data_IF_733047723082
#
_entry.id   IF_733047723082
#
_cell.length_a   1.000
_cell.length_b   1.000
_cell.length_c   1.000
_cell.angle_alpha   90.00
_cell.angle_beta   90.00
_cell.angle_gamma   90.00
#
_symmetry.space_group_name_H-M   'P 1'
#
loop_
_entity.id
_entity.type
_entity.pdbx_description
1 polymer ?
#
# COMPACT_ATOMS: atom_id res chain seq x y z
N UNK A 1 2.80 -6.79 1.81
CA UNK A 1 1.89 -6.75 3.13
C UNK A 1 1.00 -5.68 3.38
N UNK A 2 1.69 -5.10 4.07
CA UNK A 2 1.68 -3.52 4.83
C UNK A 2 0.76 -2.83 4.19
N UNK A 3 0.85 -2.72 2.79
CA UNK A 3 0.14 -2.35 1.91
C UNK A 3 -1.20 -2.40 1.79
N UNK A 4 -1.47 -4.07 1.60
CA UNK A 4 -2.40 -4.30 1.16
C UNK A 4 -3.51 -4.27 2.58
N UNK A 5 -2.85 -4.55 3.65
CA UNK A 5 -3.66 -4.38 4.83
C UNK A 5 -4.56 -2.91 4.96
N UNK A 6 -3.76 -2.27 4.63
CA UNK A 6 -4.57 -0.56 4.46
C UNK A 6 -5.32 -0.89 2.79
N UNK A 7 -5.28 -1.26 1.39
CA UNK A 7 -5.78 -1.34 0.94
C UNK A 7 -7.14 -2.43 1.44
N UNK A 8 -7.54 -2.63 1.84
CA UNK A 8 -8.46 -3.82 2.37
C UNK A 8 -9.64 -2.93 3.65
N UNK A 9 -9.10 -1.94 3.92
CA UNK A 9 -10.37 -1.02 4.59
C UNK A 9 -11.16 -0.37 3.90
N UNK A 10 -11.08 0.02 2.76
CA UNK A 10 -11.67 0.57 1.73
C UNK A 10 -13.09 -0.62 1.72
N UNK A 11 -14.23 -1.17 2.53
CA UNK A 11 -15.32 -1.74 1.92
C UNK A 11 -16.18 -2.11 1.24
N UNK A 12 -16.19 -1.25 0.84
CA UNK A 12 -17.04 -0.66 -0.71
C UNK A 12 -16.55 -1.05 -1.69
N UNK A 13 -15.51 -2.26 -1.96
CA UNK A 13 -15.10 -2.77 -2.58
C UNK A 13 -15.10 -4.31 -2.49
N UNK A 14 -14.45 -5.17 -3.87
CA UNK A 14 -14.13 -6.58 -4.05
C UNK A 14 -13.03 -7.29 -4.01
N UNK A 15 -12.40 -7.66 -3.33
CA UNK A 15 -11.26 -7.91 -3.24
C UNK A 15 -11.07 -9.65 -3.39
N UNK A 16 -9.77 -9.78 -4.20
CA UNK A 16 -9.43 -11.74 -4.47
C UNK A 16 -7.87 -11.51 -4.04
N UNK A 17 -7.23 -11.90 -2.89
CA UNK A 17 -6.08 -11.57 -2.54
C UNK A 17 -5.13 -13.08 -2.60
N UNK A 18 -4.08 -12.92 -3.07
CA UNK A 18 -2.85 -14.54 -2.75
C UNK A 18 -3.11 -14.91 -1.32
N UNK A 19 -3.69 -16.32 -1.09
CA UNK A 19 -3.37 -16.60 0.32
C UNK A 19 -2.26 -17.69 0.40
N UNK A 20 -1.55 -17.03 1.25
CA UNK A 20 -0.09 -17.53 1.97
C UNK A 20 -0.28 -19.05 2.65
N UNK A 21 -1.59 -19.07 2.70
CA UNK A 21 -2.18 -20.55 3.29
C UNK A 21 -2.32 -21.75 2.66
N UNK A 22 -2.34 -21.44 1.05
CA UNK A 22 -2.44 -22.03 -0.03
C UNK A 22 -1.38 -22.14 -0.62
N UNK A 23 -0.94 -20.88 -0.76
CA UNK A 23 0.58 -20.62 -1.94
C UNK A 23 2.00 -20.79 -1.39
N UNK A 24 2.11 -21.78 -1.63
CA UNK A 24 3.42 -22.32 -1.22
C UNK A 24 4.70 -21.38 -1.95
N UNK A 25 5.47 -20.52 -1.09
CA UNK A 25 6.40 -19.55 -2.05
C UNK A 25 7.97 -20.91 -1.90
N UNK A 26 8.35 -21.05 -3.16
CA UNK A 26 9.96 -21.75 -3.32
C UNK A 26 11.06 -20.64 -3.25
N UNK A 27 11.82 -21.04 -3.15
CA UNK A 27 13.54 -19.85 -2.90
C UNK A 27 13.26 -18.91 -4.53
N UNK A 28 13.66 -17.91 -4.13
CA UNK A 28 13.32 -16.78 -4.43
C UNK A 28 11.81 -15.79 -4.94
N UNK A 29 10.89 -16.91 -4.73
CA UNK A 29 9.48 -16.38 -5.05
C UNK A 29 9.13 -15.20 -4.00
N UNK A 30 9.35 -15.70 -2.34
CA UNK A 30 9.61 -14.55 -1.46
C UNK A 30 10.05 -13.08 -1.96
N UNK A 31 9.52 -12.61 -2.94
CA UNK A 31 9.83 -10.99 -2.75
C UNK A 31 9.80 -10.03 -1.82
N UNK A 32 10.74 -9.29 -1.59
CA UNK A 32 10.39 -7.83 -0.04
C UNK A 32 10.47 -6.64 -0.81
N UNK A 33 9.61 -5.77 -0.74
CA UNK A 33 9.78 -4.48 -0.98
C UNK A 33 10.57 -3.77 0.10
N UNK A 34 11.87 -3.37 -0.05
CA UNK A 34 12.57 -2.51 0.57
C UNK A 34 11.82 -0.91 0.98
N UNK A 35 12.05 -0.29 2.31
CA UNK A 35 11.72 1.37 2.24
C UNK A 35 12.72 2.10 1.93
N UNK A 36 12.31 3.01 1.27
CA UNK A 36 13.58 3.69 0.49
C UNK A 36 14.47 4.99 1.66
N UNK A 37 13.81 4.42 2.55
CA UNK A 37 14.54 5.32 4.33
C UNK A 37 16.04 4.35 4.50
N UNK A 38 15.66 3.08 4.50
CA UNK A 38 16.76 1.66 4.54
C UNK A 38 17.36 2.16 3.33
N UNK A 39 16.97 1.90 2.01
CA UNK A 39 18.22 1.77 0.82
C UNK A 39 19.20 3.23 0.18
N UNK A 40 18.29 4.26 1.72
CA UNK A 40 19.97 5.23 1.45
C UNK A 40 21.09 5.19 2.11
N UNK A 41 20.77 4.27 3.05
CA UNK A 41 21.79 3.35 4.32
C UNK A 41 22.56 2.43 3.31
N UNK A 42 23.45 2.33 2.80
CA UNK A 42 24.00 1.25 2.26
C UNK A 42 24.71 -0.18 2.80
N UNK A 43 24.95 0.33 4.05
CA UNK A 43 25.18 -0.37 5.54
C UNK A 43 23.55 -1.30 6.24
N UNK A 44 22.70 -0.58 6.07
CA UNK A 44 21.25 -0.83 6.99
C UNK A 44 20.91 -1.73 5.64
N UNK A 45 20.81 -1.09 4.09
CA UNK A 45 20.25 -2.05 3.31
C UNK A 45 20.89 -3.39 2.92
N UNK A 46 22.21 -3.88 3.14
CA UNK A 46 22.92 -5.07 3.24
C UNK A 46 22.66 -5.45 4.29
N UNK A 47 22.52 -5.32 5.25
CA UNK A 47 21.71 -6.14 6.90
C UNK A 47 20.58 -6.47 6.46
N UNK A 48 19.96 -5.60 6.06
CA UNK A 48 18.22 -6.06 5.87
C UNK A 48 18.05 -6.86 4.61
N UNK A 49 18.83 -7.07 3.53
CA UNK A 49 18.94 -8.16 2.75
C UNK A 49 18.87 -9.18 3.16
N UNK A 50 20.31 -9.28 3.48
CA UNK A 50 20.66 -10.78 4.75
C UNK A 50 19.87 -11.27 5.60
N UNK A 51 18.93 -10.21 6.26
CA UNK A 51 18.02 -10.99 7.16
C UNK A 51 16.88 -11.26 6.23
N UNK A 52 16.54 -10.72 5.25
CA UNK A 52 15.34 -11.39 4.38
C UNK A 52 15.47 -12.63 3.95
N UNK A 53 16.76 -12.41 3.21
CA UNK A 53 17.18 -13.95 2.57
C UNK A 53 17.21 -15.25 3.49
N UNK A 54 17.94 -14.70 4.85
CA UNK A 54 17.90 -15.21 6.06
C UNK A 54 16.17 -16.05 7.00
N UNK A 55 14.79 -15.09 6.55
CA UNK A 55 13.63 -15.83 7.01
C UNK A 55 13.31 -16.12 5.93
N UNK A 56 13.62 -16.11 4.18
CA UNK A 56 13.12 -16.96 3.10
C UNK A 56 13.93 -18.35 3.67
N UNK A 57 15.04 -18.69 4.03
CA UNK A 57 15.74 -19.81 4.31
C UNK A 57 15.37 -20.48 5.47
N UNK A 58 14.91 -19.81 6.52
CA UNK A 58 14.48 -20.43 7.66
C UNK A 58 12.74 -20.60 7.02
N UNK A 59 11.82 -20.07 6.33
CA UNK A 59 10.45 -20.56 5.69
C UNK A 59 10.53 -21.49 4.89
N UNK A 60 12.01 -22.07 3.86
CA UNK A 60 11.55 -23.40 3.29
C UNK A 60 11.74 -24.08 4.55
N UNK A 61 13.24 -24.37 5.44
CA UNK A 61 13.19 -24.98 6.38
C UNK A 61 12.36 -25.63 6.73
N UNK A 62 11.29 -24.56 7.36
CA UNK A 62 10.09 -24.55 8.45
C UNK A 62 8.87 -26.02 7.04
N UNK A 63 8.98 -25.66 6.02
CA UNK A 63 8.36 -26.63 4.67
C UNK A 63 9.24 -27.53 4.57
N UNK A 64 9.93 -27.53 4.54
CA UNK A 64 11.14 -28.74 4.47
C UNK A 64 10.41 -30.04 5.66
N UNK A 65 10.85 -29.61 7.15
CA UNK A 65 10.27 -30.11 8.13
C UNK A 65 8.52 -30.62 8.49
N UNK A 66 7.56 -30.89 7.51
CA UNK A 66 6.58 -30.94 7.15
C UNK A 66 5.30 -29.77 8.10
N UNK A 67 5.86 -28.58 8.31
CA UNK A 67 5.40 -27.80 9.28
C UNK A 67 4.43 -27.38 8.05
N UNK A 68 2.88 -26.72 8.55
CA UNK A 68 1.81 -26.73 7.91
C UNK A 68 2.38 -25.16 7.47
N UNK A 69 1.51 -24.82 5.74
CA UNK A 69 2.14 -23.63 5.63
C UNK A 69 1.49 -21.95 5.86
N UNK A 70 0.02 -22.67 6.35
CA UNK A 70 -0.13 -21.82 7.29
C UNK A 70 0.17 -21.27 9.34
N UNK A 71 1.50 -22.13 9.31
CA UNK A 71 2.28 -21.86 10.16
C UNK A 71 3.52 -21.34 10.13
N UNK A 72 4.02 -21.94 8.76
CA UNK A 72 5.36 -21.58 8.76
C UNK A 72 5.25 -19.65 8.23
N UNK A 73 4.01 -19.44 7.51
CA UNK A 73 4.11 -18.27 6.87
C UNK A 73 4.13 -17.09 8.35
N UNK A 74 3.90 -17.27 9.32
CA UNK A 74 4.27 -16.36 10.34
C UNK A 74 5.48 -15.96 10.88
N UNK A 75 7.27 -16.41 9.92
CA UNK A 75 7.75 -15.85 10.29
C UNK A 75 8.15 -14.85 8.90
N UNK A 76 7.00 -14.27 7.69
CA UNK A 76 6.73 -13.80 6.57
C UNK A 76 6.74 -12.33 7.12
N UNK A 77 7.76 -11.65 7.40
CA UNK A 77 7.63 -10.02 7.37
C UNK A 77 6.69 -9.21 6.75
N UNK A 78 5.91 -8.12 7.08
CA UNK A 78 5.19 -7.17 6.28
C UNK A 78 5.51 -6.78 5.39
N UNK A 79 6.68 -6.74 4.64
CA UNK A 79 7.71 -6.22 3.65
C UNK A 79 7.46 -7.65 2.52
N UNK A 80 6.66 -8.69 2.49
CA UNK A 80 6.86 -9.69 1.39
C UNK A 80 5.76 -8.89 0.81
N UNK A 81 5.92 -9.04 -0.50
CA UNK A 81 4.61 -8.74 -1.76
C UNK A 81 3.31 -9.75 -1.58
N UNK A 82 2.71 -9.40 -2.20
CA UNK A 82 1.27 -9.77 -1.99
C UNK A 82 0.63 -9.72 -3.68
N UNK A 83 -0.10 -10.73 -4.29
CA UNK A 83 -0.74 -10.18 -5.65
C UNK A 83 -2.29 -10.14 -4.65
N UNK A 84 -2.95 -8.82 -5.41
CA UNK A 84 -4.30 -8.63 -5.21
C UNK A 84 -5.46 -8.09 -6.45
N UNK A 85 -6.75 -9.12 -6.28
CA UNK A 85 -7.40 -8.04 -7.75
C UNK A 85 -8.31 -7.18 -7.00
N UNK A 86 -8.53 -5.69 -7.19
CA UNK A 86 -9.54 -5.11 -6.38
C UNK A 86 -10.49 -4.61 -7.66
N UNK A 87 -11.95 -4.95 -6.88
CA UNK A 87 -13.13 -4.06 -8.31
C UNK A 87 -13.43 -2.97 -7.11
N UNK A 88 -13.58 -1.86 -7.72
CA UNK A 88 -14.18 -0.80 -6.92
C UNK A 88 -15.00 -0.02 -8.09
N UNK A 89 -16.31 0.45 -7.99
CA UNK A 89 -16.73 1.30 -8.89
C UNK A 89 -16.43 2.70 -8.64
N UNK A 90 -17.03 3.48 -9.61
CA UNK A 90 -16.60 5.38 -9.62
C UNK A 90 -16.38 5.91 -8.39
N UNK A 91 -17.46 5.57 -8.05
CA UNK A 91 -17.40 6.53 -6.88
C UNK A 91 -16.43 6.10 -5.38
N UNK A 92 -16.46 4.74 -5.46
CA UNK A 92 -15.61 4.46 -4.18
C UNK A 92 -13.87 4.63 -4.62
N UNK A 93 -13.60 4.46 -6.32
CA UNK A 93 -12.63 5.23 -6.67
C UNK A 93 -12.28 6.31 -6.41
N UNK A 94 -12.95 7.40 -6.70
CA UNK A 94 -12.84 9.27 -6.11
C UNK A 94 -12.91 8.82 -4.75
N UNK A 95 -13.69 8.37 -3.96
CA UNK A 95 -13.15 8.22 -2.15
C UNK A 95 -11.63 7.72 -2.05
N UNK A 96 -11.97 6.55 -2.60
CA UNK A 96 -9.59 5.95 -2.59
C UNK A 96 -9.10 6.97 -2.66
N UNK A 97 -9.02 7.76 -4.05
CA UNK A 97 -8.17 8.98 -4.50
C UNK A 97 -8.14 9.75 -3.25
N UNK A 98 -9.11 10.68 -3.06
CA UNK A 98 -9.43 11.10 -2.07
C UNK A 98 -8.34 10.97 -0.88
N UNK A 99 -8.76 9.85 -0.37
CA UNK A 99 -7.80 9.35 1.04
C UNK A 99 -6.09 9.02 0.41
N UNK A 100 -6.06 8.25 0.07
CA UNK A 100 -5.13 7.52 -0.56
C UNK A 100 -3.89 8.58 -1.59
N UNK A 101 -3.71 9.60 -2.05
CA UNK A 101 -3.17 10.58 -2.95
C UNK A 101 -2.77 11.82 -2.10
N UNK A 102 -3.58 11.51 -0.18
CA UNK A 102 -2.86 12.41 0.68
C UNK A 102 -1.71 12.37 0.98
N UNK A 103 -0.67 13.79 1.07
CA UNK A 103 0.70 13.25 1.49
C UNK A 103 1.11 12.59 2.84
N UNK A 104 0.22 12.59 3.69
CA UNK A 104 -0.05 11.41 4.71
C UNK A 104 -0.11 10.30 4.81
N UNK A 105 -0.74 9.42 3.63
CA UNK A 105 -0.58 8.30 3.38
C UNK A 105 0.33 7.85 3.39
N UNK A 106 0.87 5.68 3.51
CA UNK A 106 2.50 5.76 3.70
C UNK A 106 2.40 5.78 1.93
N UNK A 107 3.86 5.95 1.52
CA UNK A 107 4.25 5.89 0.26
C UNK A 107 3.61 4.72 -1.02
N UNK A 108 3.93 3.74 -0.50
CA UNK A 108 3.22 2.65 -1.35
C UNK A 108 2.15 2.53 -1.35
N UNK A 109 1.26 2.80 -0.93
CA UNK A 109 -0.65 3.27 -0.99
C UNK A 109 -0.81 4.41 -1.67
N UNK A 110 -0.04 5.27 -1.78
CA UNK A 110 -0.28 6.53 -2.06
C UNK A 110 0.66 6.30 -3.75
N UNK A 111 1.68 5.50 -3.83
CA UNK A 111 2.29 5.01 -5.20
C UNK A 111 0.98 4.26 -6.09
N UNK A 112 0.64 3.00 -5.53
CA UNK A 112 -0.06 2.49 -6.20
C UNK A 112 -1.32 3.45 -6.45
N UNK A 113 -2.13 4.15 -5.35
CA UNK A 113 -3.28 5.18 -5.94
C UNK A 113 -3.10 5.75 -7.13
N UNK A 114 -1.68 6.23 -7.24
CA UNK A 114 -1.37 7.34 -8.47
C UNK A 114 -1.35 6.37 -9.95
N UNK A 115 -0.57 5.47 -9.62
CA UNK A 115 -0.61 4.32 -10.72
C UNK A 115 -2.16 4.08 -10.87
N UNK A 116 -2.72 3.53 -10.33
CA UNK A 116 -4.76 3.22 -10.30
C UNK A 116 -5.14 4.51 -11.26
N UNK A 117 -5.06 5.51 -10.99
CA UNK A 117 -5.57 6.65 -10.82
C UNK A 117 -5.27 7.04 -12.61
N UNK A 118 -3.95 7.34 -13.07
CA UNK A 118 -3.37 7.15 -14.52
C UNK A 118 -3.83 6.40 -15.23
N UNK A 119 -4.41 5.39 -14.94
CA UNK A 119 -4.87 4.42 -15.42
C UNK A 119 -6.53 4.45 -15.51
N UNK A 120 -6.89 4.90 -14.93
CA UNK A 120 -8.38 5.31 -14.88
C UNK A 120 -8.79 6.70 -15.31
N UNK A 121 -7.54 7.50 -15.55
CA UNK A 121 -7.63 8.84 -16.10
C UNK A 121 -8.14 8.41 -18.27
N UNK A 122 -7.09 7.31 -18.20
CA UNK A 122 -7.15 6.88 -19.91
C UNK A 122 -8.41 6.38 -20.32
N UNK A 123 -9.23 5.97 -19.17
CA UNK A 123 -10.52 5.32 -19.86
C UNK A 123 -11.67 6.00 -19.57
N UNK A 124 -11.71 6.58 -18.35
CA UNK A 124 -12.87 7.67 -17.90
C UNK A 124 -12.50 9.24 -17.90
N UNK A 125 -11.52 10.05 -19.05
CA UNK A 125 -11.15 11.51 -18.48
C UNK A 125 -11.98 12.80 -17.73
N UNK A 126 -13.46 12.71 -17.90
CA UNK A 126 -14.33 13.63 -17.58
C UNK A 126 -14.63 13.16 -16.23
N UNK A 127 -14.75 11.84 -15.72
CA UNK A 127 -15.17 11.39 -14.77
C UNK A 127 -13.93 11.65 -13.59
N UNK A 128 -12.71 11.45 -13.58
CA UNK A 128 -11.41 11.69 -13.04
C UNK A 128 -10.89 12.58 -13.26
N UNK A 129 -11.21 13.77 -14.02
CA UNK A 129 -10.93 14.77 -14.25
C UNK A 129 -9.89 15.52 -13.20
N UNK A 130 -10.66 16.21 -12.26
CA UNK A 130 -10.41 16.92 -10.84
C UNK A 130 -10.48 15.57 -9.85
N UNK A 131 -10.19 14.23 -9.75
CA UNK A 131 -9.46 13.29 -9.21
C UNK A 131 -8.01 13.22 -8.46
N UNK A 132 -8.00 13.25 -7.32
CA UNK A 132 -6.94 13.79 -6.41
C UNK A 132 -7.22 13.55 -4.80
N UNK A 133 -5.91 14.41 -3.86
CA UNK A 133 -6.27 14.35 -2.72
C UNK A 133 -7.74 15.41 -2.39
N UNK A 134 -8.13 14.88 -1.12
CA UNK A 134 -9.58 15.82 -1.05
C UNK A 134 -9.44 17.38 -0.76
N UNK A 135 -7.86 17.70 -0.44
CA UNK A 135 -7.74 19.14 -0.49
C UNK A 135 -7.60 20.13 -1.79
N UNK A 136 -7.43 19.37 -2.87
CA UNK A 136 -7.43 19.85 -4.43
C UNK A 136 -9.17 19.80 -4.45
N UNK A 137 -9.98 19.27 -4.42
CA UNK A 137 -10.74 19.24 -4.91
C UNK A 137 -11.92 20.20 -3.87
N UNK A 138 -11.85 20.19 -2.18
CA UNK A 138 -12.26 20.96 -1.45
C UNK A 138 -12.24 22.45 -1.11
N UNK A 139 -10.74 22.74 -1.76
CA UNK A 139 -9.62 24.01 -2.01
C UNK A 139 -9.51 24.57 -0.30
N UNK A 140 -9.36 23.15 0.56
CA UNK A 140 -8.80 23.16 1.99
C UNK A 140 -8.51 21.92 2.39
N UNK A 141 -7.53 22.30 3.68
CA UNK A 141 -6.89 20.64 4.14
C UNK A 141 -8.10 20.38 5.02
N UNK A 142 -8.97 19.24 5.09
CA UNK A 142 -9.49 18.18 6.10
C UNK A 142 -9.21 17.85 7.40
N UNK A 143 -7.89 18.27 7.60
CA UNK A 143 -6.74 17.02 8.11
C UNK A 143 -6.17 18.30 9.39
N UNK A 144 -6.84 19.38 9.53
CA UNK A 144 -6.20 20.18 10.84
C UNK A 144 -4.78 20.55 10.59
N UNK A 145 -5.36 20.69 12.21
CA UNK A 145 -3.47 20.48 12.51
C UNK A 145 -2.48 19.58 12.28
N UNK A 146 -2.93 18.62 11.49
CA UNK A 146 -2.10 17.03 10.82
C UNK A 146 -1.85 17.88 9.28
N UNK A 147 -1.97 19.18 9.12
CA UNK A 147 -1.91 19.37 7.31
C UNK A 147 -0.22 19.51 7.32
N UNK A 148 -0.70 18.83 5.75
CA UNK A 148 1.26 18.99 5.34
C UNK A 148 1.59 20.09 4.77
N UNK A 149 0.61 21.51 4.86
CA UNK A 149 0.69 22.76 4.35
C UNK A 149 0.64 22.85 2.91
N UNK A 150 0.23 22.32 2.35
CA UNK A 150 -0.73 22.17 0.65
C UNK A 150 -1.79 23.29 0.71
N UNK A 151 -2.57 23.26 1.70
CA UNK A 151 -3.64 23.91 1.82
C UNK A 151 -3.91 24.46 3.11
N UNK A 152 -4.62 25.54 3.38
CA UNK A 152 -5.22 25.79 4.81
C UNK A 152 -5.93 25.16 5.20
N UNK A 153 -5.66 24.54 6.94
CA UNK A 153 -6.91 23.57 7.66
C UNK A 153 -8.33 24.88 7.51
N UNK A 154 -9.32 23.82 7.50
CA UNK A 154 -10.47 24.22 7.22
C UNK A 154 -10.90 25.54 8.19
N UNK A 155 -10.17 25.18 9.28
CA UNK A 155 -10.46 26.24 10.81
C UNK A 155 -9.97 27.98 10.28
N UNK A 156 -9.15 27.84 9.76
CA UNK A 156 -8.09 29.35 9.07
C UNK A 156 -8.99 29.68 8.05
N UNK A 157 -9.73 29.01 7.48
CA UNK A 157 -11.07 29.53 6.16
C UNK A 157 -12.19 30.31 6.58
N UNK A 158 -12.49 29.30 7.70
CA UNK A 158 -14.05 29.62 8.56
C UNK A 158 -13.99 31.10 9.68
N UNK A 159 -12.67 30.92 9.43
CA UNK A 159 -12.35 32.44 10.69
C UNK A 159 -11.63 33.62 9.91
N UNK A 160 -11.99 33.68 8.30
CA UNK A 160 -12.25 35.11 7.56
C UNK A 160 -13.25 35.79 7.03
#
# INVERSE_FOLDING_TARGET
>A
RACSHQLVRHRIASYTQQSQRYVKFKKNELEFITPRTIERNKSLYEEYKSIMEKISEFYEKLLKENIPAEDARYVIPNAATTNLTVTMNARELLHFFGLRLCERAQWEIRELAKMMLDEVKKVAPILFERAGPRCEELGYCPEGELSCGRYPPKEKIIKQ
#
